data_IF_341396094919
#
_entry.id   IF_341396094919
#
_cell.length_a   1.000
_cell.length_b   1.000
_cell.length_c   1.000
_cell.angle_alpha   90.00
_cell.angle_beta   90.00
_cell.angle_gamma   90.00
#
_symmetry.space_group_name_H-M   'P 1'
#
loop_
_entity.id
_entity.type
_entity.pdbx_description
1 polymer ?
#
# COMPACT_ATOMS: atom_id res chain seq x y z
N UNK A 1 -22.46 18.34 -14.14
CA UNK A 1 -22.26 17.94 -12.99
C UNK A 1 -21.26 16.75 -12.82
N UNK A 2 -20.15 17.40 -12.67
CA UNK A 2 -18.88 16.68 -12.25
C UNK A 2 -18.56 15.81 -11.27
N UNK A 3 -19.27 14.73 -11.43
CA UNK A 3 -18.97 14.39 -10.16
C UNK A 3 -17.14 14.09 -9.91
N UNK A 4 -16.44 14.82 -8.52
CA UNK A 4 -15.62 14.72 -8.12
C UNK A 4 -15.11 13.55 -7.50
N UNK A 5 -14.52 12.41 -8.21
CA UNK A 5 -14.05 11.23 -8.17
C UNK A 5 -12.72 11.47 -6.94
N UNK A 6 -13.00 11.55 -5.91
CA UNK A 6 -12.52 11.97 -4.69
C UNK A 6 -11.55 10.61 -4.28
N UNK A 7 -10.71 10.21 -4.31
CA UNK A 7 -10.52 8.79 -4.34
C UNK A 7 -9.05 8.78 -3.93
N UNK A 8 -8.39 8.97 -2.75
CA UNK A 8 -7.37 8.59 -2.37
C UNK A 8 -6.60 9.14 -1.26
N UNK A 9 -7.54 8.38 0.14
CA UNK A 9 -7.78 8.68 1.34
C UNK A 9 -6.17 7.99 1.95
N UNK A 10 -5.20 7.80 1.85
CA UNK A 10 -4.36 7.27 2.81
C UNK A 10 -3.64 7.85 3.75
N UNK A 11 -4.05 6.82 4.70
CA UNK A 11 -3.60 7.48 6.40
C UNK A 11 -2.26 6.96 6.38
N UNK A 12 -1.35 7.11 6.88
CA UNK A 12 0.28 7.41 7.27
C UNK A 12 -0.32 7.83 8.55
N UNK A 13 0.46 7.18 9.64
CA UNK A 13 0.58 7.31 10.97
C UNK A 13 0.27 9.10 11.29
N UNK A 14 -0.66 9.29 11.30
CA UNK A 14 -0.88 10.92 11.87
C UNK A 14 -2.28 11.60 11.25
N UNK A 15 -2.91 10.48 10.39
CA UNK A 15 -4.28 10.94 9.67
C UNK A 15 -3.87 12.22 8.56
N UNK A 16 -2.89 12.38 7.76
CA UNK A 16 -2.40 12.98 6.93
C UNK A 16 -3.34 12.80 5.63
N UNK A 17 -4.04 13.35 4.74
CA UNK A 17 -5.06 13.12 3.68
C UNK A 17 -3.79 13.97 2.42
N UNK A 18 -3.50 13.01 2.00
CA UNK A 18 -2.76 13.54 0.40
C UNK A 18 -3.33 13.46 -0.44
N UNK A 19 -3.64 14.45 -1.96
CA UNK A 19 -4.92 14.43 -2.45
C UNK A 19 -4.06 14.30 -4.08
N UNK A 20 -4.53 13.20 -4.46
CA UNK A 20 -3.92 12.96 -5.79
C UNK A 20 -4.62 13.03 -6.75
N UNK A 21 -4.50 14.57 -7.56
CA UNK A 21 -5.00 15.19 -8.69
C UNK A 21 -5.44 14.88 -9.54
N UNK A 22 -3.91 14.44 -10.06
CA UNK A 22 -3.51 13.25 -11.73
C UNK A 22 -3.92 11.91 -11.48
N UNK A 23 -5.09 11.30 -10.45
CA UNK A 23 -5.40 9.85 -10.25
C UNK A 23 -6.74 9.67 -10.60
N UNK A 24 -7.35 9.58 -11.89
CA UNK A 24 -9.16 9.55 -11.84
C UNK A 24 -9.57 8.14 -11.60
N UNK A 25 -10.73 7.75 -11.04
CA UNK A 25 -11.06 6.33 -11.34
C UNK A 25 -11.06 5.88 -12.74
N UNK A 26 -11.08 6.39 -14.15
CA UNK A 26 -11.13 6.09 -15.01
C UNK A 26 -9.70 5.50 -15.49
N UNK A 27 -8.36 6.64 -15.05
CA UNK A 27 -7.09 6.20 -14.87
C UNK A 27 -6.93 4.68 -14.52
N UNK A 28 -7.66 4.97 -13.63
CA UNK A 28 -7.06 3.11 -12.96
C UNK A 28 -7.42 2.42 -13.53
N UNK A 29 -9.24 2.27 -14.14
CA UNK A 29 -9.46 0.86 -14.86
C UNK A 29 -9.04 1.22 -15.96
N UNK A 30 -8.83 1.85 -16.59
CA UNK A 30 -7.85 1.76 -18.11
C UNK A 30 -6.46 1.13 -17.88
N UNK A 31 -5.50 1.10 -16.47
CA UNK A 31 -4.30 1.11 -16.08
C UNK A 31 -4.61 -0.31 -16.21
N UNK A 32 -5.32 -0.70 -15.21
CA UNK A 32 -5.85 -1.79 -14.83
C UNK A 32 -6.11 -3.28 -15.97
N UNK A 33 -7.05 -2.42 -16.89
CA UNK A 33 -7.39 -3.42 -18.57
C UNK A 33 -6.27 -3.23 -19.35
N UNK A 34 -5.64 -2.84 -19.59
CA UNK A 34 -4.78 -2.22 -20.17
C UNK A 34 -2.86 -2.93 -20.44
N UNK A 35 -2.80 -3.38 -18.61
CA UNK A 35 -1.51 -3.21 -18.15
C UNK A 35 -0.95 -4.58 -17.75
N UNK A 36 -2.27 -5.20 -17.40
CA UNK A 36 -2.71 -6.23 -16.51
C UNK A 36 -1.77 -6.32 -14.71
N UNK A 37 -2.71 -7.01 -14.21
CA UNK A 37 -1.98 -6.34 -12.47
C UNK A 37 -0.69 -6.52 -11.87
N UNK A 38 0.33 -7.30 -12.67
CA UNK A 38 1.18 -7.47 -12.11
C UNK A 38 2.27 -6.92 -13.22
N UNK A 39 2.45 -6.31 -14.50
CA UNK A 39 3.21 -5.83 -14.90
C UNK A 39 4.23 -5.11 -14.70
N UNK A 40 5.16 -5.18 -14.98
CA UNK A 40 6.56 -4.12 -14.30
C UNK A 40 6.13 -2.76 -14.84
N UNK A 41 5.60 -2.43 -15.75
CA UNK A 41 5.25 -1.34 -16.36
C UNK A 41 3.53 -0.75 -15.63
N UNK A 42 3.13 -1.28 -15.22
CA UNK A 42 1.72 -1.13 -13.98
C UNK A 42 2.81 -1.04 -12.42
N UNK A 43 3.50 -1.62 -12.61
CA UNK A 43 4.27 -1.12 -10.84
C UNK A 43 5.09 0.55 -10.99
N UNK A 44 5.79 0.83 -12.62
CA UNK A 44 6.29 1.74 -12.44
C UNK A 44 4.98 3.58 -12.22
N UNK A 45 4.13 2.84 -13.49
CA UNK A 45 2.32 4.10 -13.35
C UNK A 45 2.15 3.77 -11.93
N UNK A 46 2.05 2.70 -10.90
CA UNK A 46 1.50 3.27 -9.68
C UNK A 46 2.55 3.79 -8.83
N UNK A 47 3.77 3.48 -8.96
CA UNK A 47 4.57 4.44 -8.78
C UNK A 47 4.68 6.13 -8.35
N UNK A 48 4.46 6.57 -9.63
CA UNK A 48 4.08 8.22 -10.50
C UNK A 48 3.05 8.57 -10.06
N UNK A 49 2.01 7.78 -10.15
CA UNK A 49 0.68 8.14 -9.94
C UNK A 49 0.06 8.07 -8.17
N UNK A 50 0.68 7.48 -7.62
CA UNK A 50 0.23 7.05 -6.25
C UNK A 50 1.32 7.06 -4.90
N UNK A 51 2.44 6.44 -4.97
CA UNK A 51 3.35 6.08 -4.24
C UNK A 51 4.59 7.00 -4.08
N UNK A 52 4.81 7.61 -5.08
CA UNK A 52 6.25 8.73 -5.22
C UNK A 52 5.13 9.80 -4.52
N UNK A 53 4.08 10.52 -4.83
CA UNK A 53 3.24 11.75 -4.13
C UNK A 53 3.00 11.74 -2.94
N UNK A 54 3.00 10.27 -2.30
CA UNK A 54 2.27 9.47 -0.92
C UNK A 54 3.33 9.72 -0.48
N UNK A 55 4.80 8.87 -0.55
CA UNK A 55 5.63 9.18 0.21
C UNK A 55 6.78 10.24 0.19
N UNK A 56 6.44 10.90 -0.72
CA UNK A 56 7.03 12.65 -0.56
C UNK A 56 5.76 12.98 0.60
N UNK A 57 5.00 13.07 0.53
CA UNK A 57 4.09 13.93 1.56
C UNK A 57 4.23 13.42 2.99
N UNK A 58 4.81 12.39 3.10
CA UNK A 58 5.09 11.51 4.33
C UNK A 58 6.56 11.83 4.70
N UNK A 59 7.70 12.30 3.61
CA UNK A 59 8.88 12.50 4.21
C UNK A 59 9.92 11.38 3.73
N UNK A 60 8.97 10.33 3.21
CA UNK A 60 9.66 8.92 2.67
C UNK A 60 10.69 9.12 1.78
N UNK A 61 11.43 10.27 1.20
CA UNK A 61 11.60 10.13 -0.09
C UNK A 61 13.42 9.51 -0.04
N UNK A 62 13.52 8.65 0.56
CA UNK A 62 14.90 7.63 0.34
C UNK A 62 14.67 6.39 1.21
N UNK A 63 15.41 5.44 1.39
CA UNK A 63 15.59 4.62 2.10
C UNK A 63 16.24 4.74 3.17
N UNK A 64 15.73 4.16 4.07
CA UNK A 64 16.04 4.32 5.55
C UNK A 64 17.92 4.23 6.28
N UNK A 65 18.58 4.62 6.41
CA UNK A 65 20.33 4.31 6.28
C UNK A 65 20.30 3.26 7.32
N UNK A 66 19.50 2.78 8.46
CA UNK A 66 19.48 2.30 9.31
C UNK A 66 18.20 1.24 9.32
N UNK A 67 18.04 0.87 7.60
CA UNK A 67 16.78 -0.13 8.11
C UNK A 67 15.91 -0.30 8.68
N UNK A 68 15.31 1.04 9.17
CA UNK A 68 14.45 1.23 10.12
C UNK A 68 12.83 2.05 9.60
N UNK A 69 12.13 0.91 8.29
CA UNK A 69 11.19 1.40 7.56
C UNK A 69 9.98 1.57 8.72
N UNK A 70 9.75 3.13 8.20
CA UNK A 70 8.28 3.62 9.03
C UNK A 70 7.16 2.76 8.39
N UNK A 71 5.90 2.17 8.58
CA UNK A 71 4.51 2.22 8.84
C UNK A 71 3.84 2.69 8.01
N UNK A 72 3.36 1.78 6.41
CA UNK A 72 2.52 3.02 5.96
C UNK A 72 1.11 1.82 5.74
N UNK A 73 -0.08 2.29 6.05
CA UNK A 73 -1.30 1.63 6.05
C UNK A 73 -2.27 2.25 4.49
N UNK A 74 -2.29 1.27 3.78
CA UNK A 74 -2.99 1.40 3.12
C UNK A 74 -4.55 0.94 2.94
N UNK A 75 -5.54 2.39 2.80
CA UNK A 75 -6.46 2.15 2.64
C UNK A 75 -7.48 2.43 1.61
N UNK A 76 -7.64 1.35 0.00
CA UNK A 76 -8.06 1.36 -1.16
C UNK A 76 -8.86 0.62 -1.51
N UNK A 77 -9.54 1.47 -2.43
CA UNK A 77 -10.76 1.86 -2.54
C UNK A 77 -10.77 0.56 -3.93
N UNK A 78 -12.58 0.14 -4.16
CA UNK A 78 -12.49 -0.51 -5.47
C UNK A 78 -11.43 -1.23 -6.32
N UNK A 79 -11.20 -1.09 -7.58
CA UNK A 79 -10.08 -1.51 -8.83
C UNK A 79 -8.69 -1.52 -7.87
N UNK A 80 -8.15 -0.36 -7.30
CA UNK A 80 -7.12 -0.17 -6.60
C UNK A 80 -6.82 -0.99 -5.34
N UNK A 81 -8.05 -1.65 -4.84
CA UNK A 81 -7.44 -2.72 -4.10
C UNK A 81 -6.48 -4.07 -4.46
N UNK A 82 -6.63 -3.91 -6.21
CA UNK A 82 -6.20 -4.78 -6.31
C UNK A 82 -5.22 -4.87 -6.98
N UNK A 83 -4.24 -3.78 -7.32
CA UNK A 83 -3.19 -3.71 -7.30
C UNK A 83 -2.15 -4.03 -6.32
N UNK A 84 -0.94 -4.31 -6.73
CA UNK A 84 0.30 -4.67 -5.67
C UNK A 84 1.23 -2.98 -5.63
N UNK A 85 0.18 -2.17 -4.42
CA UNK A 85 0.74 -1.25 -4.43
C UNK A 85 2.07 -1.27 -3.57
N UNK A 86 1.95 -1.77 -2.55
CA UNK A 86 3.31 -2.22 -1.95
C UNK A 86 4.58 -2.46 -3.16
N UNK A 87 4.49 -3.08 -4.21
CA UNK A 87 5.31 -3.51 -5.31
C UNK A 87 5.42 -1.95 -6.23
N UNK A 88 5.00 -1.08 -6.05
CA UNK A 88 4.93 0.27 -6.73
C UNK A 88 6.23 0.67 -6.75
N UNK A 89 7.14 0.99 -7.89
CA UNK A 89 8.33 1.09 -7.90
C UNK A 89 9.28 1.11 -9.13
N UNK A 90 10.05 2.33 -9.57
CA UNK A 90 10.84 1.97 -11.23
C UNK A 90 12.41 0.89 -10.77
N UNK A 91 11.82 0.11 -11.06
CA UNK A 91 13.18 -0.94 -10.94
C UNK A 91 14.07 -0.41 -12.03
N UNK A 92 13.92 -0.11 -13.51
CA UNK A 92 14.80 0.49 -14.12
C UNK A 92 15.95 0.72 -13.74
N UNK A 93 15.97 1.41 -12.24
CA UNK A 93 17.18 1.89 -11.46
C UNK A 93 17.20 1.73 -10.44
N UNK A 94 18.70 0.95 -9.85
CA UNK A 94 18.57 0.59 -8.01
C UNK A 94 19.33 1.50 -7.24
N UNK A 95 18.02 2.69 -7.53
CA UNK A 95 18.35 3.81 -6.32
C UNK A 95 17.36 3.57 -5.52
N UNK A 96 16.37 2.63 -5.17
CA UNK A 96 15.78 3.01 -4.18
C UNK A 96 14.07 3.38 -4.24
N UNK A 97 13.63 3.61 -5.91
CA UNK A 97 12.42 4.35 -5.76
C UNK A 97 11.28 2.88 -5.79
N UNK A 98 11.27 2.31 -4.98
CA UNK A 98 10.31 1.44 -4.90
C UNK A 98 9.96 1.64 -3.28
N UNK A 99 8.66 1.10 -2.93
CA UNK A 99 7.51 1.40 -2.14
C UNK A 99 8.21 0.45 -0.70
N UNK A 100 8.71 -0.92 -1.25
CA UNK A 100 9.59 -1.54 -0.26
C UNK A 100 10.64 -1.15 -0.10
N UNK A 101 11.70 -0.60 -0.12
CA UNK A 101 12.99 -0.07 0.13
C UNK A 101 12.79 1.59 0.56
N UNK A 102 11.49 1.50 0.62
CA UNK A 102 11.45 2.73 1.74
C UNK A 102 10.11 2.52 3.03
N UNK A 103 9.57 1.98 3.18
CA UNK A 103 8.10 1.95 3.66
C UNK A 103 7.57 0.62 3.96
N UNK A 104 7.39 -0.39 5.23
CA UNK A 104 6.43 -1.39 5.30
C UNK A 104 5.47 -1.08 5.02
N UNK A 105 5.16 -1.79 3.84
CA UNK A 105 2.96 -1.80 3.94
C UNK A 105 2.34 -2.72 4.62
N UNK A 106 0.88 -2.41 4.79
CA UNK A 106 -0.15 -2.57 5.65
C UNK A 106 -1.20 -2.18 4.94
N UNK A 107 -1.91 -3.21 4.91
CA UNK A 107 -3.60 -2.45 4.35
C UNK A 107 -4.53 -2.79 5.37
N UNK A 108 -5.63 -2.20 5.31
CA UNK A 108 -6.84 -2.32 6.27
C UNK A 108 -7.89 -1.84 5.02
N UNK A 109 -9.17 -1.90 5.83
CA UNK A 109 -10.25 -2.49 5.02
C UNK A 109 -11.04 -0.71 5.42
N UNK A 110 -10.56 0.04 6.31
CA UNK A 110 -10.93 1.11 6.60
C UNK A 110 -9.99 1.66 7.96
N UNK A 111 -10.43 2.94 7.71
CA UNK A 111 -9.27 4.15 8.74
C UNK A 111 -10.23 3.57 10.02
N UNK A 112 -11.40 3.30 10.60
CA UNK A 112 -11.99 2.78 11.68
C UNK A 112 -11.21 1.57 12.27
N UNK A 113 -10.76 0.78 11.03
CA UNK A 113 -9.75 -0.23 11.21
C UNK A 113 -8.56 -0.43 12.11
N UNK A 114 -8.11 0.64 11.40
CA UNK A 114 -6.54 1.34 12.01
C UNK A 114 -6.45 1.27 13.55
N UNK A 115 -7.61 2.64 13.72
CA UNK A 115 -7.81 3.01 14.80
C UNK A 115 -8.17 2.17 15.98
N UNK A 116 -8.91 1.08 15.68
CA UNK A 116 -9.08 0.19 16.50
C UNK A 116 -8.04 -0.88 16.90
N UNK A 117 -7.24 -1.01 15.90
CA UNK A 117 -6.24 -1.59 15.93
C UNK A 117 -4.87 -1.10 17.13
N UNK A 118 -5.27 0.15 17.26
CA UNK A 118 -4.09 0.85 17.83
C UNK A 118 -4.22 1.10 18.90
N UNK A 119 -5.71 0.92 19.38
CA UNK A 119 -6.63 1.35 20.54
C UNK A 119 -6.42 -0.22 21.58
N UNK A 120 -6.23 -1.21 20.91
CA UNK A 120 -6.26 -2.55 21.21
C UNK A 120 -4.79 -3.09 21.66
N UNK A 121 -3.78 -2.79 20.93
CA UNK A 121 -2.24 -2.72 20.90
C UNK A 121 -2.02 -1.60 22.64
N UNK A 122 -2.10 -1.04 22.30
CA UNK A 122 -1.99 -0.25 24.03
C UNK A 122 -2.58 -0.66 25.09
N UNK A 123 -3.61 -1.41 24.79
CA UNK A 123 -3.96 -2.14 26.30
C UNK A 123 -3.26 -3.82 26.27
N UNK A 124 -3.18 -4.39 24.74
CA UNK A 124 -2.17 -5.68 24.99
C UNK A 124 -0.41 -5.80 25.51
N UNK A 125 -0.37 -4.24 25.09
CA UNK A 125 1.39 -3.99 25.35
C UNK A 125 1.61 -3.87 27.10
N UNK A 126 0.83 -4.21 27.67
CA UNK A 126 0.74 -4.52 29.44
C UNK A 126 0.83 -5.94 30.18
N UNK A 127 0.40 -6.93 29.13
CA UNK A 127 0.54 -8.56 29.36
C UNK A 127 0.53 -9.01 28.29
N UNK A 128 1.30 -9.01 27.50
CA UNK A 128 1.40 -10.32 26.52
C UNK A 128 2.82 -11.12 26.17
N UNK A 129 2.16 -12.53 26.79
CA UNK A 129 3.17 -13.69 26.74
C UNK A 129 3.68 -13.78 24.78
N UNK A 130 4.51 -14.02 24.47
CA UNK A 130 5.20 -14.42 23.44
C UNK A 130 4.47 -15.75 22.30
N UNK A 131 3.08 -15.73 22.57
CA UNK A 131 2.34 -16.69 21.34
C UNK A 131 2.11 -16.53 20.39
N UNK A 132 2.86 -17.33 19.46
CA UNK A 132 3.27 -17.39 17.88
C UNK A 132 1.92 -18.15 17.40
N UNK A 133 1.16 -17.86 17.16
CA UNK A 133 0.18 -18.92 15.61
C UNK A 133 1.00 -19.24 14.50
N UNK A 134 1.07 -20.67 14.61
CA UNK A 134 1.84 -21.04 13.64
C UNK A 134 0.74 -21.76 12.62
N UNK A 135 0.23 -21.44 11.51
CA UNK A 135 -0.67 -22.18 10.59
C UNK A 135 0.46 -22.85 8.76
N UNK A 136 -0.16 -23.98 8.92
CA UNK A 136 0.13 -24.43 8.08
C UNK A 136 -1.01 -24.89 6.77
N UNK A 137 -0.86 -25.05 5.44
CA UNK A 137 -1.39 -24.78 4.49
C UNK A 137 -1.26 -26.16 3.85
N UNK A 138 -2.10 -26.62 3.57
CA UNK A 138 -2.33 -28.00 2.88
C UNK A 138 -2.22 -27.62 1.02
N UNK A 139 -1.25 -28.44 0.92
CA UNK A 139 -0.96 -28.59 -0.56
C UNK A 139 -2.13 -28.65 -1.68
N UNK A 140 -2.02 -27.31 -2.22
CA UNK A 140 -3.15 -27.50 -3.04
C UNK A 140 -2.19 -28.07 -4.68
N UNK A 141 -3.33 -29.17 -4.68
CA UNK A 141 -3.53 -30.37 -6.34
C UNK A 141 -3.71 -29.20 -6.94
N UNK A 142 -2.55 -29.16 -8.08
CA UNK A 142 -2.90 -28.84 -9.19
C UNK A 142 -3.49 -29.62 -10.05
N UNK A 143 -4.39 -29.53 -10.18
CA UNK A 143 -5.68 -30.54 -10.99
C UNK A 143 -5.25 -30.11 -12.64
N UNK A 144 -4.04 -31.04 -13.21
CA UNK A 144 -3.59 -31.30 -14.73
C UNK A 144 -4.97 -32.48 -15.73
N UNK A 145 -5.94 -31.29 -16.18
CA UNK A 145 -6.93 -32.23 -17.43
C UNK A 145 -5.70 -31.53 -18.57
#
# INVERSE_FOLDING_TARGET
MTSAATLGLVIVDQTRVVLLPSLSKRDIDLKYKSLGRGSLRVLEWLWEAVAEPILGALDFTEPPLEGNLKRVWWVLSDSLSTFPIHGAGRRTKRNGETVMDRAMSSYATSVAVILQSRSTRAVEHVSATNEALLVSAAETQVNTD
#
